data_IF_384728674566
#
_entry.id   IF_384728674566
#
_cell.length_a   1.000
_cell.length_b   1.000
_cell.length_c   1.000
_cell.angle_alpha   90.00
_cell.angle_beta   90.00
_cell.angle_gamma   90.00
#
_symmetry.space_group_name_H-M   'P 1'
#
loop_
_entity.id
_entity.type
_entity.pdbx_description
1 polymer ?
#
# COMPACT_ATOMS: atom_id res chain seq x y z
N UNK A 1 6.56 11.47 -14.10
CA UNK A 1 6.11 10.78 -13.16
C UNK A 1 5.66 9.24 -13.94
N UNK A 2 6.58 8.12 -14.05
CA UNK A 2 6.19 7.22 -14.68
C UNK A 2 5.17 6.48 -14.21
N UNK A 3 4.25 5.87 -14.76
CA UNK A 3 3.21 4.78 -14.56
C UNK A 3 3.76 3.66 -13.43
N UNK A 4 2.74 3.27 -12.49
CA UNK A 4 3.81 2.12 -12.26
C UNK A 4 3.21 0.68 -13.88
N UNK A 5 3.64 0.03 -13.57
CA UNK A 5 3.68 -0.84 -14.55
C UNK A 5 2.18 -1.83 -14.36
N UNK A 6 1.09 -1.25 -14.94
CA UNK A 6 0.13 -2.01 -14.73
C UNK A 6 0.29 -3.84 -15.26
N UNK A 7 -0.18 -4.96 -14.68
CA UNK A 7 -0.36 -6.20 -14.43
C UNK A 7 -0.20 -6.93 -16.29
N UNK A 8 -0.46 -5.93 -16.98
CA UNK A 8 -0.34 -6.00 -18.75
C UNK A 8 0.83 -5.86 -19.13
N UNK A 9 1.89 -4.96 -18.27
CA UNK A 9 3.01 -4.97 -18.65
C UNK A 9 4.45 -6.12 -18.26
N UNK A 10 3.68 -7.10 -17.23
CA UNK A 10 4.41 -8.29 -16.51
C UNK A 10 4.53 -9.22 -17.07
N UNK A 11 5.23 -9.85 -17.49
CA UNK A 11 6.20 -10.81 -18.62
C UNK A 11 5.46 -12.52 -17.68
N UNK A 12 5.33 -13.33 -18.73
CA UNK A 12 5.16 -14.69 -18.27
C UNK A 12 5.40 -15.18 -16.69
N UNK A 13 6.62 -15.00 -16.61
CA UNK A 13 7.13 -15.50 -15.08
C UNK A 13 6.61 -14.78 -14.31
N UNK A 14 6.84 -13.63 -14.30
CA UNK A 14 6.09 -12.22 -13.13
C UNK A 14 4.49 -12.63 -12.81
N UNK A 15 4.17 -13.14 -13.71
CA UNK A 15 2.77 -12.84 -13.85
C UNK A 15 2.02 -13.98 -12.80
N UNK A 16 3.48 -15.68 -12.92
CA UNK A 16 2.64 -17.23 -12.46
C UNK A 16 2.95 -17.26 -10.95
N UNK A 17 3.16 -16.15 -10.45
CA UNK A 17 3.64 -16.06 -8.81
C UNK A 17 2.61 -15.77 -8.05
N UNK A 18 1.50 -15.17 -8.51
CA UNK A 18 0.04 -14.11 -8.35
C UNK A 18 -0.75 -15.16 -7.72
N UNK A 19 -0.53 -15.10 -6.43
CA UNK A 19 -2.31 -15.65 -5.82
C UNK A 19 -3.11 -15.12 -6.28
N UNK A 20 -4.64 -15.94 -6.60
CA UNK A 20 -5.48 -15.02 -7.27
C UNK A 20 -6.29 -13.92 -6.11
N UNK A 21 -7.13 -12.78 -6.49
CA UNK A 21 -8.08 -12.05 -5.95
C UNK A 21 -8.38 -12.34 -4.96
N UNK A 22 -8.19 -12.04 -3.82
CA UNK A 22 -9.04 -12.05 -2.22
C UNK A 22 -8.89 -11.27 -2.30
N UNK A 23 -10.74 -10.64 -2.63
CA UNK A 23 -11.36 -9.33 -2.69
C UNK A 23 -11.41 -9.12 -0.87
N UNK A 24 -10.87 -8.85 -0.57
CA UNK A 24 -11.15 -8.25 1.67
C UNK A 24 -11.50 -6.72 1.96
N UNK A 25 -12.80 -7.02 2.41
CA UNK A 25 -12.88 -5.47 2.45
C UNK A 25 -11.83 -5.14 3.57
N UNK A 26 -11.73 -3.78 4.13
CA UNK A 26 -10.79 -3.54 4.80
C UNK A 26 -10.73 -3.45 6.17
N UNK A 27 -11.75 -4.15 6.64
CA UNK A 27 -11.97 -4.64 8.17
C UNK A 27 -10.95 -5.81 8.13
N UNK A 28 -9.94 -5.79 9.05
CA UNK A 28 -9.04 -6.69 9.63
C UNK A 28 -8.11 -7.20 9.04
N UNK A 29 -7.62 -7.08 8.03
CA UNK A 29 -6.14 -7.71 7.11
C UNK A 29 -5.14 -7.16 7.79
N UNK A 30 -5.05 -6.67 8.92
CA UNK A 30 -3.71 -5.76 9.76
C UNK A 30 -2.90 -7.05 9.77
N UNK A 31 -1.42 -6.68 9.62
CA UNK A 31 -0.52 -7.76 10.02
C UNK A 31 -0.07 -8.70 9.47
N UNK A 32 -0.92 -8.84 8.17
CA UNK A 32 -0.70 -10.12 7.21
C UNK A 32 0.64 -9.49 6.10
N UNK A 33 1.54 -10.73 6.38
CA UNK A 33 2.75 -10.49 5.47
C UNK A 33 2.71 -10.66 4.32
N UNK A 34 3.21 -9.38 3.49
CA UNK A 34 3.17 -8.92 2.25
C UNK A 34 4.09 -9.88 1.56
N UNK A 35 4.15 -10.35 -0.06
CA UNK A 35 4.60 -10.78 -0.46
C UNK A 35 5.18 -10.07 -1.87
N UNK A 36 6.06 -9.65 -3.29
CA UNK A 36 5.65 -9.25 -4.40
C UNK A 36 4.46 -10.28 -5.12
N UNK A 37 3.48 -8.93 -5.46
CA UNK A 37 2.05 -9.35 -6.03
C UNK A 37 1.28 -8.70 -5.70
N UNK A 38 0.08 -8.98 -6.18
CA UNK A 38 -1.34 -7.47 -6.46
C UNK A 38 -1.91 -7.92 -5.38
N UNK A 39 -2.71 -6.98 -4.60
CA UNK A 39 -3.46 -7.53 -3.28
C UNK A 39 -4.95 -6.34 -3.48
N UNK A 40 -5.90 -6.85 -4.14
CA UNK A 40 -7.37 -6.16 -4.05
C UNK A 40 -8.30 -6.06 -2.57
N UNK A 41 -8.63 -4.51 -2.77
CA UNK A 41 -9.48 -4.64 -1.24
C UNK A 41 -10.72 -3.30 -2.06
N UNK A 42 -11.94 -4.07 -1.50
CA UNK A 42 -13.01 -2.90 -1.53
C UNK A 42 -13.10 -2.01 -0.19
N UNK A 43 -13.17 -0.43 -0.07
CA UNK A 43 -13.19 0.19 0.62
C UNK A 43 -14.86 0.29 0.92
N UNK A 44 -15.29 -0.69 2.57
CA UNK A 44 -16.45 -0.49 2.99
C UNK A 44 -16.38 0.47 4.07
N UNK A 45 -15.61 1.10 4.60
CA UNK A 45 -15.34 2.59 5.41
C UNK A 45 -14.45 3.31 4.75
N UNK A 46 -14.30 4.57 5.82
CA UNK A 46 -13.45 5.64 5.18
C UNK A 46 -12.11 4.81 5.30
N UNK A 47 -11.11 4.89 5.16
CA UNK A 47 -9.87 4.72 4.99
C UNK A 47 -9.27 5.99 5.48
N UNK A 48 -8.30 5.28 6.72
CA UNK A 48 -7.80 6.65 7.38
C UNK A 48 -6.19 6.52 6.79
N UNK A 49 -5.83 5.04 6.80
CA UNK A 49 -4.25 4.78 6.51
C UNK A 49 -4.45 3.15 5.69
N UNK A 50 -3.66 2.97 4.44
CA UNK A 50 -3.10 1.82 3.81
C UNK A 50 -2.02 1.69 3.61
N UNK A 51 -0.86 0.69 4.11
CA UNK A 51 0.27 0.92 3.55
C UNK A 51 0.90 -0.56 4.15
N UNK A 52 2.68 -0.45 4.30
CA UNK A 52 3.07 -1.10 4.86
C UNK A 52 4.12 -0.78 5.93
N UNK A 53 4.39 -1.81 6.99
CA UNK A 53 5.37 -1.74 8.26
C UNK A 53 5.87 -2.86 7.62
N UNK A 54 7.46 -2.83 8.61
CA UNK A 54 8.18 -3.70 8.59
C UNK A 54 7.41 -4.89 9.85
N UNK A 55 7.92 -6.36 9.59
CA UNK A 55 7.67 -7.17 10.60
C UNK A 55 8.44 -6.96 11.74
N UNK A 56 9.56 -6.08 11.89
CA UNK A 56 10.88 -6.54 12.94
C UNK A 56 10.46 -5.48 13.87
N UNK A 57 9.69 -4.67 13.83
CA UNK A 57 8.74 -3.86 14.62
C UNK A 57 7.79 -3.88 15.28
N UNK A 58 7.93 -3.42 16.61
CA UNK A 58 6.62 -4.16 17.71
C UNK A 58 5.55 -2.87 16.95
N UNK A 59 4.37 -4.02 16.16
CA UNK A 59 3.08 -3.46 16.01
C UNK A 59 2.21 -3.32 16.77
N UNK A 60 2.31 -3.50 18.05
CA UNK A 60 1.43 -3.55 19.13
C UNK A 60 1.16 -1.85 19.17
N UNK A 61 2.17 -1.00 18.85
CA UNK A 61 1.91 0.29 19.16
C UNK A 61 1.26 0.66 17.81
N UNK A 62 0.36 1.05 17.79
CA UNK A 62 -0.28 1.58 16.41
C UNK A 62 0.25 2.88 15.79
N UNK A 63 1.18 2.87 15.90
CA UNK A 63 1.72 4.78 15.44
C UNK A 63 2.15 4.59 14.26
N UNK A 64 1.59 5.73 13.00
CA UNK A 64 2.14 5.43 11.83
C UNK A 64 3.40 6.28 12.30
N UNK A 65 4.46 6.59 13.14
CA UNK A 65 5.70 7.64 13.12
C UNK A 65 6.59 6.82 13.17
N UNK A 66 6.79 5.31 13.24
CA UNK A 66 8.45 4.72 12.74
C UNK A 66 8.72 4.67 11.39
N UNK A 67 10.03 4.96 11.64
CA UNK A 67 10.95 5.40 10.43
C UNK A 67 10.42 3.60 9.54
N UNK A 68 9.67 2.79 10.00
CA UNK A 68 8.89 1.44 9.01
C UNK A 68 7.85 1.32 8.82
N UNK A 69 6.97 2.72 8.65
CA UNK A 69 5.77 2.78 8.45
C UNK A 69 6.04 3.66 6.62
N UNK A 70 4.94 3.08 5.67
CA UNK A 70 5.26 3.74 4.58
C UNK A 70 3.69 3.55 3.81
N UNK A 71 3.06 4.85 2.95
CA UNK A 71 1.92 4.21 2.56
C UNK A 71 1.01 5.62 2.55
N UNK A 72 -0.24 5.38 2.76
CA UNK A 72 -1.53 6.86 1.89
C UNK A 72 -2.41 6.94 3.26
N UNK A 73 -2.62 7.87 3.32
CA UNK A 73 -3.74 8.55 4.08
C UNK A 73 -4.77 9.02 3.74
N UNK A 74 -6.20 9.29 4.32
CA UNK A 74 -6.95 10.02 4.15
C UNK A 74 -7.18 10.96 4.04
N UNK A 75 -6.10 11.71 4.09
CA UNK A 75 -5.74 13.37 4.07
C UNK A 75 -5.12 13.98 3.11
N UNK A 76 -4.89 13.56 2.14
CA UNK A 76 -3.96 14.19 0.65
C UNK A 76 -2.44 14.49 1.88
N UNK A 77 -1.95 13.53 2.15
CA UNK A 77 -0.82 12.93 2.27
C UNK A 77 0.19 11.50 2.53
N UNK A 78 0.94 11.45 2.38
CA UNK A 78 1.71 9.73 2.37
C UNK A 78 2.68 9.76 3.08
N UNK A 79 2.72 8.72 4.11
CA UNK A 79 3.74 8.67 5.12
C UNK A 79 5.11 8.10 4.39
N UNK A 80 6.44 8.19 4.77
CA UNK A 80 7.40 8.36 4.23
C UNK A 80 8.65 8.27 5.85
N UNK A 81 9.04 7.20 5.99
CA UNK A 81 9.68 7.00 6.81
C UNK A 81 9.27 7.25 8.19
N UNK A 82 7.83 6.75 7.99
CA UNK A 82 6.96 7.62 8.98
C UNK A 82 6.63 9.01 9.42
N UNK A 83 7.63 9.80 8.76
CA UNK A 83 6.84 11.26 8.37
C UNK A 83 6.18 11.50 7.52
N UNK A 84 4.86 12.31 7.96
CA UNK A 84 3.67 12.63 7.12
C UNK A 84 4.39 13.53 6.09
N UNK A 85 4.19 13.47 5.33
CA UNK A 85 4.13 14.12 4.11
C UNK A 85 3.20 14.54 3.07
N UNK A 86 2.79 16.28 2.92
CA UNK A 86 1.51 16.47 2.78
C UNK A 86 2.39 16.36 1.04
N UNK A 87 0.76 16.06 0.13
CA UNK A 87 1.33 16.69 -1.35
C UNK A 87 1.93 16.29 -2.08
N UNK A 88 3.03 14.75 -1.36
CA UNK A 88 3.98 13.98 -2.04
C UNK A 88 3.25 13.15 -3.77
N UNK A 89 4.10 13.83 -4.48
CA UNK A 89 3.92 13.09 -6.07
C UNK A 89 2.41 13.31 -6.54
N UNK A 90 2.01 14.79 -5.97
CA UNK A 90 0.20 14.90 -5.93
C UNK A 90 -0.18 13.67 -5.86
N UNK A 91 -0.21 13.15 -4.72
CA UNK A 91 -1.36 12.08 -4.13
C UNK A 91 -2.64 12.77 -3.34
N UNK A 92 -3.48 12.17 -4.11
CA UNK A 92 -5.05 12.83 -3.56
C UNK A 92 -5.32 11.99 -2.93
N UNK A 93 -6.43 12.21 -1.73
CA UNK A 93 -6.82 11.33 -0.85
C UNK A 93 -8.52 10.98 -1.49
N UNK A 94 -8.79 11.28 -2.24
CA UNK A 94 -10.32 10.36 -3.31
C UNK A 94 -9.50 9.22 -3.51
N UNK A 95 -8.74 8.92 -3.41
CA UNK A 95 -7.91 7.43 -3.97
C UNK A 95 -8.79 6.66 -3.04
N UNK A 96 -8.96 7.14 -1.48
CA UNK A 96 -9.20 6.37 -0.17
C UNK A 96 -11.07 6.02 -0.24
N UNK A 97 -11.69 6.28 -0.90
CA UNK A 97 -13.28 6.50 -0.99
C UNK A 97 -13.89 5.11 -0.32
N UNK A 98 -15.26 5.56 0.36
CA UNK A 98 -16.05 4.70 0.65
C UNK A 98 -16.40 3.70 -1.05
N UNK A 99 -16.83 2.45 -0.65
CA UNK A 99 -16.84 1.81 -2.24
C UNK A 99 -16.20 1.91 -3.29
N UNK A 100 -14.74 1.91 -3.31
CA UNK A 100 -13.95 2.10 -4.03
C UNK A 100 -13.59 0.86 -3.62
N UNK A 101 -13.12 0.44 -5.06
CA UNK A 101 -11.65 -0.91 -4.94
C UNK A 101 -10.37 -0.24 -5.54
N UNK A 102 -9.50 -0.87 -4.68
CA UNK A 102 -8.19 -0.30 -4.91
C UNK A 102 -7.41 -1.38 -4.89
N UNK A 103 -6.29 -1.28 -5.39
CA UNK A 103 -4.99 -2.82 -5.78
C UNK A 103 -3.85 -1.77 -5.17
N UNK A 104 -3.27 -2.33 -4.05
CA UNK A 104 -1.49 -2.26 -3.43
C UNK A 104 -0.93 -3.57 -4.16
N UNK A 105 0.23 -2.94 -4.93
CA UNK A 105 0.85 -3.70 -6.12
C UNK A 105 2.56 -3.51 -5.07
N UNK A 106 3.14 -5.33 -4.62
CA UNK A 106 3.98 -4.90 -3.91
C UNK A 106 4.65 -5.50 -4.59
N UNK A 107 6.16 -5.12 -4.53
CA UNK A 107 7.46 -5.34 -5.19
C UNK A 107 8.53 -5.09 -4.23
N UNK A 108 8.93 -6.64 -3.93
CA UNK A 108 9.90 -6.65 -2.91
C UNK A 108 11.72 -6.48 -3.40
N UNK A 109 11.42 -6.58 -4.56
CA UNK A 109 13.03 -7.02 -5.67
C UNK A 109 13.09 -4.85 -5.75
N UNK A 110 12.28 -4.62 -6.60
CA UNK A 110 12.36 -3.00 -6.88
C UNK A 110 12.60 -2.29 -5.24
N UNK A 111 11.82 -2.50 -4.27
CA UNK A 111 11.34 -2.12 -3.00
C UNK A 111 10.74 -0.93 -3.23
N UNK A 112 9.62 -1.01 -4.11
CA UNK A 112 8.53 -0.54 -4.25
C UNK A 112 6.94 -0.53 -3.70
N UNK A 113 6.07 0.40 -3.62
CA UNK A 113 4.83 0.13 -3.55
C UNK A 113 3.96 0.66 -4.42
N UNK A 114 2.53 -0.12 -4.49
CA UNK A 114 1.99 0.97 -5.53
C UNK A 114 0.38 0.95 -4.94
N UNK A 115 -0.08 2.13 -5.17
CA UNK A 115 -1.61 2.23 -5.05
C UNK A 115 -2.23 2.35 -6.02
N UNK A 116 -3.29 1.78 -6.38
CA UNK A 116 -4.19 2.35 -7.80
C UNK A 116 -5.61 1.95 -6.91
N UNK A 117 -6.09 3.09 -7.30
CA UNK A 117 -7.89 3.27 -7.27
C UNK A 117 -8.44 3.01 -8.38
N UNK A 118 -8.71 1.70 -8.59
CA UNK A 118 -9.85 0.54 -9.79
C UNK A 118 -10.37 1.53 -10.33
N UNK A 119 -11.65 2.24 -9.41
CA UNK A 119 -12.76 3.06 -10.23
C UNK A 119 -12.18 4.60 -10.56
N UNK A 120 -11.16 5.27 -10.32
CA UNK A 120 -10.87 6.43 -10.74
C UNK A 120 -9.69 6.08 -11.95
N UNK A 121 -9.07 5.14 -11.68
CA UNK A 121 -7.78 5.09 -12.36
C UNK A 121 -6.53 5.77 -12.07
N UNK A 122 -6.51 6.50 -11.08
CA UNK A 122 -5.47 6.75 -10.09
C UNK A 122 -4.68 5.84 -9.72
N UNK A 123 -3.18 6.04 -10.01
CA UNK A 123 -2.07 5.41 -9.48
C UNK A 123 -0.92 6.59 -8.94
N UNK A 124 -0.42 5.93 -7.52
CA UNK A 124 0.82 6.22 -6.54
C UNK A 124 1.75 5.87 -6.26
N UNK A 125 2.94 5.74 -6.27
CA UNK A 125 4.12 4.81 -6.56
C UNK A 125 4.73 5.53 -4.90
N UNK A 126 5.34 4.47 -4.10
CA UNK A 126 5.93 5.02 -3.09
C UNK A 126 6.87 4.02 -3.00
N UNK A 127 8.70 4.60 -3.51
CA UNK A 127 10.27 3.76 -2.89
C UNK A 127 10.48 3.52 -1.83
N UNK A 128 10.78 2.27 -1.29
CA UNK A 128 10.75 2.01 0.08
C UNK A 128 12.08 1.48 0.79
N UNK A 129 12.44 2.66 1.66
CA UNK A 129 13.89 2.37 2.05
C UNK A 129 14.35 1.30 2.72
N UNK A 130 14.50 0.15 2.39
CA UNK A 130 14.87 -1.30 3.29
C UNK A 130 15.36 -0.92 4.11
N UNK A 131 16.79 -0.53 4.51
CA UNK A 131 17.55 0.34 6.02
C UNK A 131 16.59 0.53 7.02
N UNK A 132 15.12 1.34 6.75
CA UNK A 132 14.52 1.50 7.39
C UNK A 132 13.20 0.95 7.78
N UNK A 133 12.62 0.29 6.64
CA UNK A 133 11.46 -0.63 6.57
C UNK A 133 11.69 -1.91 5.88
N UNK A 134 12.75 -2.73 6.81
CA UNK A 134 13.07 -4.36 6.36
C UNK A 134 12.27 -5.30 6.08
N UNK A 135 12.23 -6.26 5.19
CA UNK A 135 11.66 -6.91 4.59
C UNK A 135 11.66 -8.66 6.13
N UNK A 136 10.57 -8.90 6.20
CA UNK A 136 9.36 -9.05 5.44
C UNK A 136 8.30 -7.77 5.78
N UNK A 137 7.28 -7.16 4.73
CA UNK A 137 6.70 -6.34 5.20
C UNK A 137 5.11 -6.82 5.40
N UNK A 138 4.91 -6.10 6.44
CA UNK A 138 2.96 -6.48 6.84
C UNK A 138 1.98 -5.39 5.91
N UNK A 139 0.98 -6.11 5.79
CA UNK A 139 -0.43 -5.26 5.50
C UNK A 139 -0.70 -3.81 6.85
N UNK A 140 -0.22 -2.56 6.98
CA UNK A 140 -0.94 -2.04 7.71
C UNK A 140 -1.84 -1.01 7.06
N UNK A 141 -3.32 -1.26 7.77
CA UNK A 141 -4.58 -0.75 7.66
C UNK A 141 -5.03 -0.04 9.02
N UNK A 142 -5.94 1.25 8.51
CA UNK A 142 -5.97 1.80 9.58
C UNK A 142 -7.73 2.83 9.02
N UNK A 143 -8.49 2.34 9.76
CA UNK A 143 -10.37 2.99 9.41
C UNK A 143 -10.18 4.10 9.90
N UNK A 144 -10.95 4.52 9.81
CA UNK A 144 -11.61 5.96 10.88
C UNK A 144 -12.92 5.45 12.15
#
# INVERSE_FOLDING_TARGET
MEPCQSFSSWNSEQVLRLTPSVYQACYLDNGRELQTGEYRYRLGTGCAFIGIISKSVDTRREALNTPSVYGWNGYNAVYLDGVLVPGYGGYQSDMLQIGDTISLIVDCEQRVICLTNLTTKSTHKLAVDVKKCPLPWLLKVRSY
#
